data_IF_066458792884
#
_entry.id   IF_066458792884
#
_cell.length_a   1.000
_cell.length_b   1.000
_cell.length_c   1.000
_cell.angle_alpha   90.00
_cell.angle_beta   90.00
_cell.angle_gamma   90.00
#
_symmetry.space_group_name_H-M   'P 1'
#
loop_
_entity.id
_entity.type
_entity.pdbx_description
1 polymer ?
#
# COMPACT_ATOMS: atom_id res chain seq x y z
N UNK A 1 -17.13 -13.24 6.09
CA UNK A 1 -16.07 -12.92 5.86
C UNK A 1 -16.06 -11.08 6.44
N UNK A 2 -14.97 -10.81 5.46
CA UNK A 2 -14.67 -9.17 5.53
C UNK A 2 -15.48 -8.88 4.25
N UNK A 3 -16.01 -7.47 4.63
CA UNK A 3 -16.22 -6.78 3.15
C UNK A 3 -15.31 -6.22 2.02
N UNK A 4 -15.90 -6.60 0.90
CA UNK A 4 -15.25 -5.58 0.38
C UNK A 4 -15.70 -5.68 -1.18
N UNK A 5 -14.91 -4.86 -2.16
CA UNK A 5 -15.03 -4.52 -3.56
C UNK A 5 -14.59 -4.57 -4.01
N UNK A 6 -14.79 -4.91 -5.47
CA UNK A 6 -13.53 -5.26 -6.30
C UNK A 6 -14.08 -4.50 -7.67
N UNK A 7 -13.10 -4.15 -8.38
CA UNK A 7 -13.44 -3.47 -10.04
C UNK A 7 -12.57 -4.06 -10.67
N UNK A 8 -13.08 -4.77 -11.89
CA UNK A 8 -12.17 -5.74 -12.59
C UNK A 8 -12.26 -4.63 -13.70
N UNK A 9 -11.13 -5.37 -14.68
CA UNK A 9 -10.77 -5.20 -15.74
C UNK A 9 -11.53 -5.34 -16.85
N UNK A 10 -11.25 -5.03 -18.09
CA UNK A 10 -12.29 -5.58 -19.21
C UNK A 10 -11.79 -7.03 -19.82
N UNK A 11 -10.63 -8.17 -19.27
CA UNK A 11 -10.18 -9.07 -19.39
C UNK A 11 -10.60 -9.98 -17.97
N UNK A 12 -11.41 -9.29 -16.78
CA UNK A 12 -11.55 -10.18 -16.01
C UNK A 12 -10.87 -10.13 -14.29
N UNK A 13 -9.45 -9.28 -14.91
CA UNK A 13 -8.29 -9.56 -13.87
C UNK A 13 -9.24 -8.27 -12.94
N UNK A 14 -8.64 -8.16 -11.35
CA UNK A 14 -8.65 -7.66 -10.37
C UNK A 14 -7.93 -5.96 -10.73
N UNK A 15 -8.42 -5.03 -10.79
CA UNK A 15 -8.27 -3.86 -11.33
C UNK A 15 -7.95 -2.91 -9.95
N UNK A 16 -8.94 -2.66 -8.77
CA UNK A 16 -9.09 -2.08 -8.08
C UNK A 16 -9.82 -3.30 -6.93
N UNK A 17 -9.44 -2.80 -5.58
CA UNK A 17 -10.15 -3.29 -4.08
C UNK A 17 -9.95 -2.75 -3.27
N UNK A 18 -10.97 -2.73 -2.29
CA UNK A 18 -11.14 -1.89 -1.42
C UNK A 18 -12.08 -2.84 -0.42
N UNK A 19 -11.24 -2.82 0.59
CA UNK A 19 -11.36 -4.46 1.26
C UNK A 19 -11.27 -3.89 2.80
N UNK A 20 -12.06 -4.18 3.97
CA UNK A 20 -12.03 -3.73 5.15
C UNK A 20 -11.48 -5.55 5.87
N UNK A 21 -10.06 -5.71 6.53
CA UNK A 21 -9.80 -6.88 6.90
C UNK A 21 -10.55 -6.94 8.23
N UNK A 22 -10.06 -8.30 8.73
CA UNK A 22 -10.46 -9.14 9.98
C UNK A 22 -10.51 -8.31 11.38
N UNK A 23 -9.39 -7.35 11.10
CA UNK A 23 -8.57 -6.09 12.06
C UNK A 23 -9.68 -4.79 12.25
N UNK A 24 -10.75 -4.67 11.26
CA UNK A 24 -11.56 -3.56 10.65
C UNK A 24 -10.29 -2.40 10.25
N UNK A 25 -9.51 -2.95 9.48
CA UNK A 25 -8.76 -2.03 8.73
C UNK A 25 -8.78 -1.84 7.41
N UNK A 26 -9.40 -0.73 6.85
CA UNK A 26 -9.74 -0.51 5.62
C UNK A 26 -7.94 -0.14 4.56
N UNK A 27 -8.34 -1.13 3.21
CA UNK A 27 -7.50 -1.34 2.42
C UNK A 27 -7.72 -0.91 0.94
N UNK A 28 -7.09 0.28 0.03
CA UNK A 28 -7.61 0.22 -1.24
C UNK A 28 -6.34 -0.35 -1.78
N UNK A 29 -6.62 -1.19 -2.70
CA UNK A 29 -5.11 -1.61 -3.67
C UNK A 29 -5.66 -1.39 -5.15
N UNK A 30 -4.61 -0.67 -5.75
CA UNK A 30 -4.90 -0.73 -7.24
C UNK A 30 -3.44 -2.03 -7.74
N UNK A 31 -4.36 -2.43 -9.05
CA UNK A 31 -3.43 -3.93 -9.63
C UNK A 31 -2.92 -3.38 -11.03
N UNK A 32 -1.64 -4.35 -11.34
CA UNK A 32 -1.62 -3.93 -12.74
C UNK A 32 -1.25 -5.39 -13.12
N UNK A 33 -1.53 -6.07 -14.15
CA UNK A 33 -1.11 -7.50 -14.43
C UNK A 33 -1.62 -8.66 -13.20
N UNK A 34 -2.15 -8.00 -12.26
CA UNK A 34 -3.13 -9.26 -11.47
C UNK A 34 -2.05 -8.68 -9.70
N UNK A 35 -0.62 -7.99 -9.98
CA UNK A 35 -0.37 -7.38 -8.85
C UNK A 35 -0.56 -5.81 -8.41
N UNK A 36 -0.04 -6.02 -7.13
CA UNK A 36 -1.07 -4.65 -6.37
C UNK A 36 0.61 -3.97 -7.05
N UNK A 37 -0.23 -2.30 -7.12
CA UNK A 37 0.84 -1.72 -7.48
C UNK A 37 0.79 -0.54 -6.28
N UNK A 38 -0.37 0.17 -5.87
CA UNK A 38 -0.73 1.04 -4.84
C UNK A 38 -1.44 0.20 -3.93
N UNK A 39 -1.20 0.42 -2.72
CA UNK A 39 -1.89 0.24 -1.32
C UNK A 39 -1.81 1.42 -0.22
N UNK A 40 -3.04 1.84 -0.48
CA UNK A 40 -3.49 2.68 0.61
C UNK A 40 -4.54 1.87 1.59
N UNK A 41 -3.82 2.07 3.17
CA UNK A 41 -4.50 1.60 4.11
C UNK A 41 -4.00 2.56 5.32
N UNK A 42 -5.02 1.77 6.67
CA UNK A 42 -4.75 2.57 7.78
C UNK A 42 -4.86 0.73 8.52
N UNK A 43 -3.51 0.94 9.39
CA UNK A 43 -3.32 -0.27 9.60
C UNK A 43 -2.15 -0.21 11.25
N UNK A 44 -2.63 -0.49 11.82
CA UNK A 44 -2.73 -0.48 12.95
C UNK A 44 -2.43 1.06 14.03
N UNK A 45 -3.42 1.81 13.23
CA UNK A 45 -3.75 3.01 13.58
C UNK A 45 -2.61 4.28 12.66
N UNK A 46 -1.64 3.54 11.91
CA UNK A 46 -1.22 4.02 10.86
C UNK A 46 -1.53 4.14 9.60
N UNK A 47 -1.61 5.77 9.07
CA UNK A 47 -1.97 5.62 7.90
C UNK A 47 -0.85 5.37 6.26
N UNK A 48 -0.63 4.34 5.56
CA UNK A 48 0.21 4.00 5.03
C UNK A 48 -0.10 4.11 3.45
N UNK A 49 0.96 4.60 2.56
CA UNK A 49 0.68 4.72 0.77
C UNK A 49 1.84 4.17 0.68
N UNK A 50 1.57 2.65 -0.23
CA UNK A 50 2.92 1.88 -0.61
C UNK A 50 2.99 2.09 -2.63
N UNK A 51 3.70 2.62 -3.15
CA UNK A 51 3.98 1.91 -3.90
C UNK A 51 4.92 1.49 -4.90
N UNK A 52 4.92 0.35 -5.38
CA UNK A 52 5.39 -0.82 -5.93
C UNK A 52 5.68 -1.14 -7.73
N UNK A 53 6.59 -1.68 -7.67
CA UNK A 53 7.34 -2.03 -8.79
C UNK A 53 6.27 -3.57 -9.17
N UNK A 54 6.61 -3.99 -10.08
CA UNK A 54 6.12 -6.12 -10.50
C UNK A 54 7.05 -6.28 -8.92
N UNK A 55 8.06 -6.14 -8.41
CA UNK A 55 8.41 -7.31 -7.36
C UNK A 55 8.37 -6.58 -6.33
N UNK A 56 8.31 -5.24 -5.65
CA UNK A 56 8.52 -4.89 -4.26
C UNK A 56 7.96 -3.51 -4.45
N UNK A 57 7.79 -3.16 -3.20
CA UNK A 57 7.61 -1.57 -2.34
C UNK A 57 8.97 -0.71 -2.83
N UNK A 58 8.65 0.15 -3.38
CA UNK A 58 9.76 1.12 -4.11
C UNK A 58 9.84 2.55 -3.14
N UNK A 59 8.62 2.95 -2.86
CA UNK A 59 8.14 4.30 -2.02
C UNK A 59 6.94 3.82 -0.98
N UNK A 60 7.37 4.06 0.18
CA UNK A 60 6.19 4.05 1.45
C UNK A 60 6.65 5.70 1.98
N UNK A 61 4.81 6.02 2.26
CA UNK A 61 4.40 7.21 2.81
C UNK A 61 3.81 7.05 3.96
N UNK A 62 4.27 7.34 5.10
CA UNK A 62 3.29 7.01 6.58
C UNK A 62 3.09 8.01 7.23
N UNK A 63 2.05 7.94 8.06
CA UNK A 63 1.77 8.75 9.42
C UNK A 63 1.67 7.90 10.52
N UNK A 64 2.92 7.32 11.85
CA UNK A 64 2.43 6.38 12.29
C UNK A 64 1.54 6.95 13.86
N UNK A 65 0.99 6.23 14.44
CA UNK A 65 0.23 6.41 15.17
C UNK A 65 0.76 7.22 16.70
N UNK A 66 2.03 7.62 16.51
CA UNK A 66 2.51 9.23 17.11
C UNK A 66 2.65 10.04 16.41
N UNK A 67 2.08 10.08 15.39
CA UNK A 67 1.92 11.14 14.71
C UNK A 67 3.12 11.79 14.24
N UNK A 68 4.37 10.81 14.12
CA UNK A 68 5.17 11.06 12.99
C UNK A 68 4.95 10.33 11.66
N UNK A 69 5.21 11.47 10.74
CA UNK A 69 5.54 11.09 9.25
C UNK A 69 6.66 10.88 8.42
N UNK A 70 6.82 10.47 7.37
CA UNK A 70 7.60 10.09 7.01
C UNK A 70 7.66 9.31 5.72
N UNK A 71 8.67 9.57 4.66
CA UNK A 71 8.66 9.27 3.09
C UNK A 71 9.88 8.45 3.16
N UNK A 72 9.53 7.30 2.18
CA UNK A 72 10.97 6.34 2.22
C UNK A 72 11.06 6.05 1.11
N UNK A 73 11.95 6.01 0.45
CA UNK A 73 12.31 5.32 -0.80
C UNK A 73 13.36 4.28 -0.55
N UNK A 74 12.69 3.31 -1.71
CA UNK A 74 13.97 1.90 -1.22
C UNK A 74 14.19 1.08 -2.79
N UNK A 75 14.85 0.70 -2.67
CA UNK A 75 15.62 0.04 -3.78
C UNK A 75 15.36 -1.50 -4.00
N UNK A 76 15.23 -2.32 -5.38
CA UNK A 76 15.02 -3.53 -6.27
C UNK A 76 15.19 -5.02 -4.58
N UNK A 77 16.35 -4.48 -3.34
CA UNK A 77 16.85 -5.35 -2.68
C UNK A 77 16.05 -5.00 -1.40
N UNK A 78 14.99 -4.01 -1.37
CA UNK A 78 14.42 -3.70 0.26
C UNK A 78 15.37 -2.54 0.56
N UNK A 79 16.97 -2.15 0.16
CA UNK A 79 17.31 -1.14 1.05
C UNK A 79 17.25 0.13 0.57
N UNK A 80 16.91 1.11 2.23
CA UNK A 80 16.98 2.27 2.07
C UNK A 80 17.49 2.94 1.62
N UNK A 81 17.08 3.76 0.68
CA UNK A 81 18.33 4.61 -0.33
C UNK A 81 17.99 6.10 0.34
N UNK A 82 16.89 6.63 0.51
CA UNK A 82 16.93 8.15 0.84
C UNK A 82 15.52 7.73 2.25
N UNK A 83 15.61 8.83 3.28
CA UNK A 83 14.79 8.76 3.68
C UNK A 83 14.07 10.21 4.36
N UNK A 84 13.13 10.44 4.92
CA UNK A 84 12.22 11.90 5.22
C UNK A 84 11.41 11.82 6.68
N UNK A 85 11.67 12.75 7.65
CA UNK A 85 13.05 13.32 7.70
C UNK A 85 14.17 12.57 8.14
N UNK A 86 15.18 13.21 7.50
CA UNK A 86 16.46 12.31 7.54
C UNK A 86 17.02 11.85 9.53
N UNK A 87 17.51 10.98 9.89
CA UNK A 87 17.87 10.42 10.81
C UNK A 87 19.18 11.32 11.66
#
# INVERSE_FOLDING_TARGET
GAPSLDFLTSEGQRGAAVVVDSNDAPILTLYSGGQPRVVLGVIQQSAVLNLSDEASPRLVIGVAENGRSSITFVNENGEVLEEFPSR
#
